data_IF_940852146033
#
_entry.id   IF_940852146033
#
_cell.length_a   1.000
_cell.length_b   1.000
_cell.length_c   1.000
_cell.angle_alpha   90.00
_cell.angle_beta   90.00
_cell.angle_gamma   90.00
#
_symmetry.space_group_name_H-M   'P 1'
#
loop_
_entity.id
_entity.type
_entity.pdbx_description
1 polymer ?
#
# COMPACT_ATOMS: atom_id res chain seq x y z
N UNK A 1 14.74 13.75 31.81
CA UNK A 1 13.55 14.09 31.10
C UNK A 1 13.97 13.76 29.22
N UNK A 2 14.83 14.81 29.11
CA UNK A 2 15.55 15.11 27.52
C UNK A 2 15.88 13.69 26.75
N UNK A 3 16.09 12.53 27.41
CA UNK A 3 16.09 11.57 26.49
C UNK A 3 15.40 10.95 26.03
N UNK A 4 14.13 10.77 26.97
CA UNK A 4 12.76 10.31 26.68
C UNK A 4 12.32 10.83 25.37
N UNK A 5 12.14 12.33 25.33
CA UNK A 5 11.94 13.38 24.37
C UNK A 5 12.93 12.78 23.45
N UNK A 6 14.11 12.81 23.16
CA UNK A 6 14.85 12.69 21.71
C UNK A 6 14.31 11.33 21.49
N UNK A 7 14.40 10.42 22.16
CA UNK A 7 13.96 8.84 21.99
C UNK A 7 12.71 8.70 21.02
N UNK A 8 11.86 9.52 21.36
CA UNK A 8 10.31 10.11 20.75
C UNK A 8 10.16 10.55 19.76
N UNK A 9 11.09 11.31 19.56
CA UNK A 9 11.04 12.25 18.18
C UNK A 9 11.93 11.29 17.15
N UNK A 10 12.87 10.49 17.74
CA UNK A 10 13.77 9.83 16.78
C UNK A 10 12.30 8.31 16.42
N UNK A 11 11.89 7.73 17.29
CA UNK A 11 10.92 7.06 16.68
C UNK A 11 9.54 7.75 15.96
N UNK A 12 9.15 8.82 15.81
CA UNK A 12 8.11 9.50 15.13
C UNK A 12 8.68 9.47 13.15
N UNK A 13 10.36 10.14 13.76
CA UNK A 13 10.73 9.95 12.22
C UNK A 13 10.66 8.48 11.49
N UNK A 14 11.54 8.25 12.24
CA UNK A 14 11.31 6.64 11.67
C UNK A 14 10.59 6.19 11.25
N UNK A 15 9.16 5.81 12.20
CA UNK A 15 7.30 5.48 11.96
C UNK A 15 7.01 6.19 10.63
N UNK A 16 7.43 7.73 10.42
CA UNK A 16 6.93 8.61 9.52
C UNK A 16 7.70 8.10 7.60
N UNK A 17 8.43 7.71 7.98
CA UNK A 17 9.39 7.38 6.91
C UNK A 17 9.30 5.93 6.99
N UNK A 18 8.94 4.88 7.36
CA UNK A 18 8.28 4.01 7.07
C UNK A 18 6.75 3.76 6.25
N UNK A 19 6.09 4.60 6.50
CA UNK A 19 4.44 4.80 5.95
C UNK A 19 5.50 5.59 4.71
N UNK A 20 5.81 6.49 4.59
CA UNK A 20 5.83 7.12 3.29
C UNK A 20 6.88 6.09 2.05
N UNK A 21 7.96 5.28 2.54
CA UNK A 21 8.49 3.87 1.63
C UNK A 21 7.27 2.71 1.12
N UNK A 22 6.54 2.73 2.36
CA UNK A 22 5.21 2.09 2.03
C UNK A 22 4.23 2.63 0.74
N UNK A 23 3.93 4.53 0.64
CA UNK A 23 3.36 5.20 0.14
C UNK A 23 4.06 5.02 -1.44
N UNK A 24 5.41 4.87 -1.34
CA UNK A 24 6.06 5.11 -2.56
C UNK A 24 6.11 3.77 -3.14
N UNK A 25 5.95 2.29 -2.53
CA UNK A 25 6.07 1.33 -3.26
C UNK A 25 4.54 1.33 -3.86
N UNK A 26 3.95 1.11 -3.23
CA UNK A 26 2.13 0.92 -3.90
C UNK A 26 2.17 2.30 -4.82
N UNK A 27 2.74 3.23 -5.13
CA UNK A 27 2.83 4.44 -6.32
C UNK A 27 3.33 3.49 -7.28
N UNK A 28 4.58 2.91 -7.39
CA UNK A 28 5.36 2.67 -8.06
C UNK A 28 4.77 1.07 -9.05
N UNK A 29 4.57 0.26 -7.93
CA UNK A 29 3.80 -0.82 -8.75
C UNK A 29 2.24 -0.90 -8.96
N UNK A 30 1.75 -0.05 -8.16
CA UNK A 30 0.01 0.07 -8.14
C UNK A 30 -0.42 -1.46 -7.86
N UNK A 31 0.32 -2.57 -7.22
CA UNK A 31 -0.23 -3.63 -6.49
C UNK A 31 -1.26 -2.92 -5.79
N UNK A 32 -2.49 -3.52 -5.46
CA UNK A 32 -3.47 -2.77 -4.65
C UNK A 32 -4.37 -3.28 -4.03
N UNK A 33 -4.29 -4.98 -4.57
CA UNK A 33 -5.28 -5.68 -4.72
C UNK A 33 -4.96 -6.62 -3.17
N UNK A 34 -4.19 -7.03 -2.65
CA UNK A 34 -3.73 -7.54 -1.87
C UNK A 34 -4.30 -6.64 -0.52
N UNK A 35 -4.29 -5.29 -0.58
CA UNK A 35 -4.24 -4.26 0.85
C UNK A 35 -5.72 -4.32 0.37
N UNK A 36 -6.46 -4.75 2.33
CA UNK A 36 -7.33 -4.45 2.36
C UNK A 36 -8.05 -3.39 2.74
N UNK A 37 -8.48 -2.71 2.22
CA UNK A 37 -9.29 -1.09 2.08
C UNK A 37 -9.74 -1.25 3.37
N UNK A 38 -10.94 -1.91 3.70
CA UNK A 38 -10.95 -2.08 5.45
C UNK A 38 -10.36 -1.99 6.45
N UNK A 39 -9.18 -2.46 6.43
CA UNK A 39 -8.34 -2.68 7.29
C UNK A 39 -7.69 -1.13 7.65
N UNK A 40 -7.19 -0.61 6.38
CA UNK A 40 -6.52 0.92 6.56
C UNK A 40 -7.98 2.19 6.40
N UNK A 41 -9.47 1.76 6.68
CA UNK A 41 -10.52 2.84 6.85
C UNK A 41 -10.46 2.62 8.63
N UNK A 42 -10.10 1.18 9.34
CA UNK A 42 -10.42 0.66 10.60
C UNK A 42 -9.02 1.93 11.30
N UNK A 43 -8.17 1.56 10.53
CA UNK A 43 -6.83 2.21 10.99
C UNK A 43 -7.12 3.60 10.97
N UNK A 44 -7.44 4.49 9.98
CA UNK A 44 -7.96 5.56 9.87
C UNK A 44 -8.55 5.88 11.28
N UNK A 45 -9.97 5.46 11.24
CA UNK A 45 -10.65 5.91 12.22
C UNK A 45 -10.13 5.99 13.68
N UNK A 46 -9.53 4.90 14.06
CA UNK A 46 -8.52 4.72 15.04
C UNK A 46 -7.83 5.44 15.53
N UNK A 47 -6.67 6.24 14.46
CA UNK A 47 -6.09 7.42 14.33
C UNK A 47 -7.38 8.36 14.63
N UNK A 48 -7.80 8.88 13.78
CA UNK A 48 -9.07 10.04 14.68
C UNK A 48 -9.35 9.86 15.56
N UNK A 49 -9.39 9.18 16.34
CA UNK A 49 -9.92 8.85 18.14
C UNK A 49 -8.65 9.46 18.74
N UNK A 50 -7.45 8.97 18.39
CA UNK A 50 -6.47 8.94 19.36
C UNK A 50 -5.31 10.20 19.02
N UNK A 51 -6.32 11.11 17.76
CA UNK A 51 -6.12 12.79 17.74
C UNK A 51 -6.49 13.45 18.58
N UNK A 52 -7.54 12.94 18.91
CA UNK A 52 -8.81 13.63 19.37
C UNK A 52 -8.30 13.11 21.05
N UNK A 53 -7.94 12.56 21.34
CA UNK A 53 -7.24 12.20 22.89
C UNK A 53 -6.05 13.09 22.73
N UNK A 54 -5.40 12.60 22.12
CA UNK A 54 -3.85 13.39 22.62
C UNK A 54 -4.22 15.21 22.45
N UNK A 55 -5.08 15.46 21.75
CA UNK A 55 -5.99 16.94 22.52
C UNK A 55 -7.02 17.18 23.93
N UNK A 56 -7.52 16.26 23.84
CA UNK A 56 -7.63 16.33 25.42
C UNK A 56 -6.66 16.09 26.76
N UNK A 57 -5.28 15.76 26.40
CA UNK A 57 -4.65 15.18 27.11
C UNK A 57 -3.27 16.22 26.79
N UNK A 58 -3.39 16.85 26.00
CA UNK A 58 -2.71 18.57 25.64
C UNK A 58 -1.10 17.83 25.52
N UNK A 59 -0.92 16.65 24.93
CA UNK A 59 0.63 15.90 24.59
C UNK A 59 0.71 16.41 22.92
N UNK A 60 1.61 17.38 22.96
CA UNK A 60 2.45 17.88 21.46
C UNK A 60 2.60 16.60 20.71
N UNK A 61 3.77 15.82 21.59
CA UNK A 61 4.59 14.87 21.09
C UNK A 61 3.27 13.73 20.33
N UNK A 62 2.56 13.07 21.40
CA UNK A 62 1.39 12.52 20.96
C UNK A 62 0.73 12.63 19.90
N UNK A 63 0.17 14.38 19.84
CA UNK A 63 -0.96 14.40 18.71
C UNK A 63 0.18 14.59 17.39
N UNK A 64 1.36 14.62 17.39
CA UNK A 64 2.28 14.98 16.08
C UNK A 64 2.49 13.39 15.39
N UNK A 65 2.62 12.54 16.41
CA UNK A 65 2.73 10.73 16.82
C UNK A 65 1.72 10.46 15.50
N UNK A 66 0.29 11.25 16.32
CA UNK A 66 -0.27 10.32 15.89
C UNK A 66 -1.05 10.83 13.91
N UNK A 67 -0.90 12.30 14.16
CA UNK A 67 -0.97 13.12 12.70
C UNK A 67 0.14 12.31 11.98
N UNK A 68 1.12 12.35 12.30
CA UNK A 68 2.72 11.85 11.06
C UNK A 68 2.34 10.20 10.43
N UNK A 69 1.52 9.52 11.32
CA UNK A 69 0.57 8.10 11.03
C UNK A 69 -0.68 8.00 9.99
N UNK A 70 -1.51 9.57 10.19
CA UNK A 70 -3.01 9.30 10.19
C UNK A 70 -2.83 9.64 8.88
N UNK A 71 -1.86 11.47 8.20
CA UNK A 71 -1.80 11.61 6.83
C UNK A 71 -1.29 10.51 5.81
N UNK A 72 0.04 9.22 6.13
CA UNK A 72 0.24 8.17 5.22
C UNK A 72 -0.82 7.43 5.13
N UNK A 73 -1.92 7.29 5.50
CA UNK A 73 -3.31 6.01 5.89
C UNK A 73 -3.73 6.74 5.29
N UNK A 74 -4.54 8.17 5.47
CA UNK A 74 -5.41 8.65 4.45
C UNK A 74 -4.72 8.42 3.18
N UNK A 75 -3.69 8.59 2.66
CA UNK A 75 -2.80 8.74 1.40
C UNK A 75 -2.87 7.27 0.85
N UNK A 76 -2.82 6.17 2.00
CA UNK A 76 -2.73 4.96 1.33
C UNK A 76 -4.15 4.80 0.59
N UNK A 77 -5.29 5.13 1.95
CA UNK A 77 -6.32 4.69 1.19
C UNK A 77 -7.03 5.57 0.19
N UNK A 78 -6.63 6.36 -0.18
CA UNK A 78 -6.56 7.44 -1.52
C UNK A 78 -6.32 6.60 -2.57
N UNK A 79 -4.71 6.00 -2.61
CA UNK A 79 -4.18 5.10 -3.66
C UNK A 79 -4.75 4.00 -3.74
N UNK A 80 -5.44 3.19 -3.41
CA UNK A 80 -6.26 1.98 -3.08
C UNK A 80 -7.70 2.24 -3.77
N UNK A 81 -8.33 3.47 -3.61
CA UNK A 81 -9.15 4.24 -4.66
C UNK A 81 -9.09 4.84 -6.05
N UNK A 82 -7.90 5.09 -6.11
CA UNK A 82 -7.65 5.52 -7.67
C UNK A 82 -7.50 4.15 -8.56
N UNK A 83 -5.94 3.26 -7.75
CA UNK A 83 -5.41 2.38 -8.62
C UNK A 83 -6.11 0.91 -8.51
N UNK A 84 -7.56 1.11 -7.57
CA UNK A 84 -8.15 -0.06 -7.65
C UNK A 84 -8.68 -0.27 -9.13
N UNK A 85 -9.09 0.84 -9.87
CA UNK A 85 -9.42 0.36 -11.31
C UNK A 85 -8.92 0.57 -12.33
N UNK A 86 -7.34 1.15 -11.69
CA UNK A 86 -6.10 0.93 -13.02
C UNK A 86 -6.18 -0.57 -13.33
N UNK A 87 -6.24 -1.05 -14.55
CA UNK A 87 -6.25 -2.02 -15.78
C UNK A 87 -5.08 -2.73 -15.11
N UNK A 88 -4.75 -3.67 -14.19
CA UNK A 88 -4.09 -4.46 -13.63
C UNK A 88 -4.44 -6.26 -13.46
N UNK A 89 -3.87 -6.82 -14.50
CA UNK A 89 -4.49 -7.55 -14.61
C UNK A 89 -5.75 -7.33 -15.04
N UNK A 90 -6.15 -7.40 -17.17
CA UNK A 90 -7.18 -7.23 -17.54
C UNK A 90 -7.82 -9.03 -17.23
N UNK A 91 -9.17 -8.90 -17.70
CA UNK A 91 -9.54 -10.96 -17.91
C UNK A 91 -9.23 -11.23 -19.52
N UNK A 92 -8.71 -10.35 -20.09
CA UNK A 92 -8.09 -10.39 -21.47
C UNK A 92 -6.71 -10.71 -21.76
N UNK A 93 -6.34 -10.85 -20.18
CA UNK A 93 -4.41 -11.39 -20.01
C UNK A 93 -4.21 -12.92 -20.38
N UNK A 94 -3.48 -12.98 -21.36
CA UNK A 94 -3.38 -14.70 -21.43
C UNK A 94 -3.56 -15.67 -20.50
N UNK A 95 -4.32 -16.19 -20.13
CA UNK A 95 -4.28 -17.08 -19.12
C UNK A 95 -3.51 -18.34 -19.98
N UNK A 96 -2.41 -19.20 -18.87
CA UNK A 96 -1.38 -20.19 -19.67
C UNK A 96 -2.46 -21.50 -19.61
N UNK A 97 -2.25 -21.74 -20.71
CA UNK A 97 -3.45 -23.05 -21.22
C UNK A 97 -2.95 -24.53 -20.50
N UNK A 98 -1.65 -24.55 -20.01
CA UNK A 98 -1.20 -25.98 -19.07
C UNK A 98 -1.72 -25.73 -17.82
N UNK A 99 -1.62 -24.72 -16.77
CA UNK A 99 -2.10 -24.51 -15.48
C UNK A 99 -3.45 -23.56 -14.88
N UNK A 100 -3.59 -22.66 -16.16
CA UNK A 100 -4.77 -21.73 -16.25
C UNK A 100 -4.31 -20.40 -15.24
N UNK A 101 -3.37 -20.34 -14.57
CA UNK A 101 -2.61 -19.27 -13.91
C UNK A 101 -2.47 -18.09 -14.81
N UNK A 102 -2.67 -16.73 -14.16
CA UNK A 102 -2.66 -15.58 -14.95
C UNK A 102 -0.53 -15.37 -16.13
N UNK A 103 -0.61 -15.32 -17.07
CA UNK A 103 0.31 -15.02 -17.83
C UNK A 103 0.49 -13.70 -17.92
N UNK A 104 1.58 -12.86 -17.46
CA UNK A 104 1.74 -11.19 -17.85
C UNK A 104 2.20 -11.33 -19.42
N UNK A 105 1.82 -10.08 -20.47
CA UNK A 105 1.99 -9.95 -21.52
C UNK A 105 3.82 -10.09 -21.51
N UNK A 106 4.53 -9.49 -21.18
CA UNK A 106 5.60 -9.84 -21.35
C UNK A 106 6.41 -10.86 -20.84
N UNK A 107 6.13 -12.20 -20.68
CA UNK A 107 6.73 -13.39 -19.77
C UNK A 107 6.89 -13.93 -21.18
N UNK A 108 7.85 -14.73 -21.22
CA UNK A 108 7.94 -15.82 -21.67
C UNK A 108 8.32 -17.04 -21.34
N UNK A 109 7.61 -17.16 -20.49
CA UNK A 109 7.45 -18.43 -19.83
C UNK A 109 6.35 -18.37 -18.32
N UNK A 110 5.46 -19.44 -18.35
CA UNK A 110 4.61 -19.06 -17.38
C UNK A 110 5.24 -19.21 -15.84
N UNK A 111 5.23 -18.46 -14.51
CA UNK A 111 6.00 -19.04 -13.70
C UNK A 111 5.77 -19.90 -12.30
N UNK A 112 4.46 -20.76 -12.99
CA UNK A 112 3.66 -21.60 -12.16
C UNK A 112 4.20 -23.14 -12.68
N UNK A 113 4.16 -22.86 -14.21
CA UNK A 113 3.74 -24.62 -15.20
C UNK A 113 5.73 -24.51 -16.08
N UNK A 114 6.28 -23.12 -16.07
CA UNK A 114 7.26 -23.25 -16.83
C UNK A 114 7.38 -23.79 -18.14
N UNK A 115 6.04 -23.78 -18.46
CA UNK A 115 5.98 -23.64 -20.05
C UNK A 115 5.91 -22.96 -21.03
N UNK A 116 6.55 -22.39 -21.79
CA UNK A 116 6.89 -21.29 -23.16
C UNK A 116 5.27 -20.93 -23.47
N UNK A 117 5.44 -19.53 -23.75
CA UNK A 117 4.01 -18.55 -24.32
C UNK A 117 4.60 -19.24 -25.75
N UNK A 118 3.57 -19.74 -26.36
CA UNK A 118 3.23 -19.54 -27.40
C UNK A 118 2.99 -18.09 -28.33
N UNK A 119 3.77 -17.74 -29.34
CA UNK A 119 3.66 -16.37 -29.53
C UNK A 119 1.97 -16.39 -30.35
N UNK A 120 0.93 -16.31 -29.87
CA UNK A 120 0.00 -15.37 -30.48
C UNK A 120 0.23 -14.53 -31.27
N UNK A 121 -0.47 -14.28 -32.96
CA UNK A 121 0.14 -13.25 -33.94
C UNK A 121 -0.97 -11.68 -32.77
N UNK A 122 -0.38 -11.05 -32.66
CA UNK A 122 -0.97 -9.35 -32.35
C UNK A 122 -1.87 -9.42 -33.24
N UNK A 123 -2.99 -9.12 -33.12
CA UNK A 123 -4.26 -8.79 -34.09
C UNK A 123 -4.24 -7.32 -33.62
N UNK A 124 -3.68 -6.27 -34.03
CA UNK A 124 -4.31 -5.02 -33.92
C UNK A 124 -5.27 -4.55 -34.39
#
# INVERSE_FOLDING_TARGET
>A
MEFLTLMSWIAIIVLASSYWFQIWKIHIHKEVRDLSLIYHFLLAFGFGLLIITAFVEDSTIFLVKQVATFIPVLVIIGQIIYHQQDHWHDDEDEICRKCAEELEPHWKYCAYCSKRRRRTPSTY
#
